data_IF_536829153641
#
_entry.id   IF_536829153641
#
_cell.length_a   1.000
_cell.length_b   1.000
_cell.length_c   1.000
_cell.angle_alpha   90.00
_cell.angle_beta   90.00
_cell.angle_gamma   90.00
#
_symmetry.space_group_name_H-M   'P 1'
#
loop_
_entity.id
_entity.type
_entity.pdbx_description
1 polymer ?
#
# COMPACT_ATOMS: atom_id res chain seq x y z
N UNK A 1 -10.84 14.09 -5.30
CA UNK A 1 -10.64 12.17 -5.96
C UNK A 1 -9.54 11.98 -5.08
N UNK A 2 -9.28 10.85 -4.32
CA UNK A 2 -8.30 10.09 -3.50
C UNK A 2 -7.09 10.01 -4.03
N UNK A 3 -6.01 10.04 -3.34
CA UNK A 3 -4.87 9.90 -3.77
C UNK A 3 -4.81 8.55 -4.56
N UNK A 4 -3.79 8.77 -5.84
CA UNK A 4 -3.65 7.34 -6.28
C UNK A 4 -2.61 6.84 -5.36
N UNK A 5 -2.40 5.11 -5.08
CA UNK A 5 -1.91 4.54 -4.23
C UNK A 5 -0.72 4.16 -4.25
N UNK A 6 0.34 4.39 -3.15
CA UNK A 6 1.89 4.05 -3.81
C UNK A 6 2.12 2.51 -3.79
N UNK A 7 3.30 2.19 -4.63
CA UNK A 7 3.91 0.85 -4.13
C UNK A 7 3.48 -0.04 -2.98
N UNK A 8 4.31 0.93 -1.47
CA UNK A 8 4.02 0.32 -0.36
C UNK A 8 2.34 0.45 0.16
N UNK A 9 1.60 1.22 0.00
CA UNK A 9 -0.15 1.20 0.21
C UNK A 9 -1.00 -0.17 -0.63
N UNK A 10 -0.30 -0.21 -1.77
CA UNK A 10 -0.50 -1.03 -2.60
C UNK A 10 -0.05 -2.46 -1.99
N UNK A 11 1.27 -2.69 -1.86
CA UNK A 11 1.41 -3.87 -1.15
C UNK A 11 0.96 -4.31 0.47
N UNK A 12 0.70 -3.51 1.36
CA UNK A 12 0.20 -3.26 2.87
C UNK A 12 -1.14 -3.91 2.69
N UNK A 13 -1.65 -3.10 1.54
CA UNK A 13 -3.63 -3.67 1.10
C UNK A 13 -3.69 -5.00 0.53
N UNK A 14 -2.53 -5.80 -0.24
CA UNK A 14 -2.49 -6.92 -0.24
C UNK A 14 -2.09 -7.84 0.65
N UNK A 15 -0.86 -7.52 1.68
CA UNK A 15 -0.83 -7.83 2.95
C UNK A 15 -1.40 -8.40 4.27
N UNK A 16 -2.67 -7.05 4.21
CA UNK A 16 -3.41 -6.95 5.33
C UNK A 16 -4.28 -8.05 5.77
N UNK A 17 -4.65 -8.81 4.85
CA UNK A 17 -5.53 -10.20 5.16
C UNK A 17 -4.45 -11.29 5.83
N UNK A 18 -3.23 -11.46 5.46
CA UNK A 18 -2.67 -12.73 5.65
C UNK A 18 -1.79 -11.74 7.22
N UNK A 19 -1.85 -10.73 7.78
CA UNK A 19 -1.42 -10.40 8.56
C UNK A 19 -2.40 -10.21 9.66
N UNK A 20 -3.56 -9.79 9.27
CA UNK A 20 -4.87 -9.41 10.56
C UNK A 20 -5.05 -11.44 10.29
N UNK A 21 -4.53 -12.33 9.44
CA UNK A 21 -5.12 -13.68 9.47
C UNK A 21 -4.17 -14.68 10.84
N UNK A 22 -3.39 -13.85 10.44
CA UNK A 22 -1.91 -14.68 10.89
C UNK A 22 -1.79 -13.76 12.89
N UNK A 23 -2.30 -12.69 12.98
CA UNK A 23 -2.37 -11.70 14.45
C UNK A 23 -3.15 -11.37 14.77
N UNK A 24 -4.37 -11.46 14.61
CA UNK A 24 -6.01 -10.99 15.07
C UNK A 24 -6.65 -11.65 15.61
N UNK A 25 -6.13 -12.78 16.27
CA UNK A 25 -6.39 -13.19 17.32
C UNK A 25 -5.63 -12.25 19.01
N UNK A 26 -4.66 -11.44 18.74
CA UNK A 26 -4.24 -10.98 19.70
C UNK A 26 -4.90 -9.74 19.95
N UNK A 27 -5.29 -9.20 21.03
CA UNK A 27 -5.71 -7.96 21.55
C UNK A 27 -5.42 -7.05 21.11
N UNK A 28 -4.30 -6.93 20.80
CA UNK A 28 -3.73 -5.62 20.55
C UNK A 28 -3.09 -5.33 19.16
N UNK A 29 -4.22 -5.91 18.34
CA UNK A 29 -3.80 -5.84 16.67
C UNK A 29 -5.08 -4.35 16.46
N UNK A 30 -4.23 -3.62 16.47
CA UNK A 30 -4.44 -2.11 15.40
C UNK A 30 -4.05 -1.85 14.24
N UNK A 31 -4.63 -1.01 13.10
CA UNK A 31 -4.21 -0.60 11.89
C UNK A 31 -2.84 -0.26 12.05
N UNK A 32 -2.11 0.32 13.06
CA UNK A 32 -0.89 0.53 13.57
C UNK A 32 0.06 -0.29 13.58
N UNK A 33 -0.37 -1.49 14.48
CA UNK A 33 0.37 -3.01 14.55
C UNK A 33 0.91 -3.44 13.02
N UNK A 34 -0.31 -3.42 12.11
CA UNK A 34 -0.11 -3.92 11.23
C UNK A 34 0.56 -3.28 10.35
N UNK A 35 0.33 -2.03 10.29
CA UNK A 35 1.42 -1.10 9.19
C UNK A 35 3.09 -1.25 9.71
N UNK A 36 2.82 -1.30 11.33
CA UNK A 36 4.85 -1.82 11.18
C UNK A 36 5.02 -3.12 10.92
N UNK A 37 4.36 -4.09 11.26
CA UNK A 37 4.52 -5.48 10.35
C UNK A 37 4.75 -5.38 8.67
N UNK A 38 3.79 -4.84 8.31
CA UNK A 38 4.04 -4.46 7.25
C UNK A 38 5.12 -3.71 6.36
N UNK A 39 5.41 -2.78 6.98
CA UNK A 39 6.47 -2.00 6.92
C UNK A 39 8.13 -2.71 6.91
N UNK A 40 7.99 -3.70 8.01
CA UNK A 40 9.10 -4.16 8.26
C UNK A 40 8.92 -5.48 7.13
N UNK A 41 7.99 -5.77 6.87
CA UNK A 41 7.89 -7.27 5.69
C UNK A 41 8.36 -6.34 4.63
N UNK A 42 7.90 -5.19 4.08
CA UNK A 42 8.26 -4.40 3.06
C UNK A 42 10.04 -4.22 2.50
N UNK A 43 10.43 -3.97 4.46
CA UNK A 43 12.07 -3.37 3.88
C UNK A 43 12.63 -4.64 3.23
N UNK A 44 12.40 -5.66 4.39
CA UNK A 44 12.58 -7.64 3.81
C UNK A 44 12.31 -7.93 2.49
N UNK A 45 11.37 -7.38 2.00
CA UNK A 45 10.91 -8.18 0.57
C UNK A 45 11.95 -8.31 -0.45
N UNK A 46 11.84 -9.02 -1.57
CA UNK A 46 12.56 -9.68 -2.75
C UNK A 46 12.28 -7.93 -3.53
N UNK A 47 13.53 -7.89 -4.20
CA UNK A 47 13.23 -6.47 -4.83
C UNK A 47 12.00 -7.01 -6.04
N UNK A 48 12.28 -8.17 -6.80
CA UNK A 48 11.21 -8.25 -7.92
C UNK A 48 9.59 -8.05 -7.32
N UNK A 49 9.26 -8.27 -6.23
CA UNK A 49 7.90 -8.17 -5.34
C UNK A 49 7.65 -6.53 -5.45
N UNK A 50 9.04 -5.79 -4.89
CA UNK A 50 9.52 -4.48 -4.91
C UNK A 50 8.52 -3.83 -6.19
N UNK A 51 9.49 -4.31 -7.47
CA UNK A 51 9.38 -3.85 -8.33
C UNK A 51 7.93 -3.87 -9.18
N UNK A 52 7.26 -5.20 -8.95
CA UNK A 52 6.04 -5.52 -9.35
C UNK A 52 4.81 -4.46 -8.29
N UNK A 53 4.92 -4.03 -7.53
CA UNK A 53 3.81 -3.20 -6.97
C UNK A 53 4.49 -1.66 -7.06
N UNK A 54 5.98 -1.44 -7.38
CA UNK A 54 6.41 -0.03 -8.14
C UNK A 54 5.40 0.55 -9.77
N UNK A 55 5.47 -0.98 -10.35
CA UNK A 55 4.88 -0.95 -12.25
C UNK A 55 3.56 -0.74 -11.36
N UNK A 56 2.41 -1.42 -10.42
CA UNK A 56 1.42 -1.35 -10.86
C UNK A 56 0.80 0.04 -10.02
N UNK A 57 1.98 0.23 -9.08
CA UNK A 57 1.62 2.22 -8.33
C UNK A 57 1.93 3.17 -9.71
N UNK A 58 2.92 3.07 -10.57
CA UNK A 58 3.17 3.70 -11.61
C UNK A 58 1.96 3.96 -12.69
N UNK A 59 1.15 2.31 -12.48
CA UNK A 59 0.46 2.57 -13.66
C UNK A 59 -0.79 2.58 -12.81
N UNK A 60 -1.31 2.88 -11.69
CA UNK A 60 -2.17 3.14 -11.14
C UNK A 60 -2.52 4.96 -10.98
N UNK A 61 -1.11 5.29 -10.77
CA UNK A 61 -0.80 7.07 -11.00
C UNK A 61 -1.04 7.22 -12.97
N UNK A 62 -0.66 6.77 -13.66
CA UNK A 62 -0.84 7.14 -14.78
C UNK A 62 -2.41 6.87 -15.51
N UNK A 63 -2.74 6.14 -14.68
CA UNK A 63 -4.70 5.68 -14.78
C UNK A 63 -5.26 7.25 -14.52
N UNK A 64 -4.62 7.46 -12.89
CA UNK A 64 -5.37 8.20 -12.25
C UNK A 64 -5.60 9.45 -12.95
N UNK A 65 -3.79 9.91 -13.49
CA UNK A 65 -3.70 11.54 -14.04
C UNK A 65 -4.53 11.33 -15.47
N UNK A 66 -4.56 10.18 -16.29
CA UNK A 66 -5.40 10.19 -17.43
C UNK A 66 -7.35 10.50 -17.01
N UNK A 67 -7.74 9.95 -16.20
CA UNK A 67 -8.87 9.79 -15.75
C UNK A 67 -9.34 11.22 -15.06
N UNK A 68 -8.33 11.99 -14.73
CA UNK A 68 -8.62 12.99 -13.58
C UNK A 68 -6.85 14.19 -14.40
N UNK A 69 -7.21 14.81 -15.31
CA UNK A 69 -6.41 15.45 -16.20
C UNK A 69 -6.22 16.74 -15.01
N UNK A 70 -7.00 17.42 -14.38
CA UNK A 70 -7.48 18.38 -13.56
C UNK A 70 -6.69 17.74 -12.12
N UNK A 71 -6.10 16.87 -11.96
CA UNK A 71 -6.11 17.04 -10.48
C UNK A 71 -4.73 17.25 -9.84
N UNK A 72 -5.19 17.84 -9.01
CA UNK A 72 -4.00 18.77 -8.21
C UNK A 72 -4.15 18.64 -6.81
N UNK A 73 -3.23 17.55 -6.03
CA UNK A 73 -3.03 17.41 -4.75
C UNK A 73 -3.21 19.09 -3.87
N UNK A 74 -4.33 18.91 -2.83
CA UNK A 74 -4.18 20.45 -2.03
C UNK A 74 -4.82 19.63 -0.85
N UNK A 75 -3.08 19.74 -0.03
CA UNK A 75 -3.41 18.85 1.43
C UNK A 75 -3.69 20.20 2.37
N UNK A 76 -5.14 20.13 3.20
CA UNK A 76 -5.60 21.00 4.02
C UNK A 76 -5.05 20.79 5.33
#
# INVERSE_FOLDING_TARGET
IPRPSNSFILYRSHQHSAIASLYGHLPAMSNSAISKIASMMWQAEDPRVKARFAAKAEQTKLEHLMRHPDYKFKPK
#
